data_IF_104324991478
#
_entry.id   IF_104324991478
#
_cell.length_a   1.000
_cell.length_b   1.000
_cell.length_c   1.000
_cell.angle_alpha   90.00
_cell.angle_beta   90.00
_cell.angle_gamma   90.00
#
_symmetry.space_group_name_H-M   'P 1'
#
loop_
_entity.id
_entity.type
_entity.pdbx_description
1 polymer ?
#
# COMPACT_ATOMS: atom_id res chain seq x y z
N UNK A 1 -36.80 -7.75 -35.95
CA UNK A 1 -36.71 -6.87 -35.52
C UNK A 1 -34.69 -6.66 -35.09
N UNK A 2 -34.16 -6.23 -36.32
CA UNK A 2 -32.78 -5.65 -36.20
C UNK A 2 -32.61 -4.56 -36.37
N UNK A 3 -31.44 -3.93 -34.87
CA UNK A 3 -31.36 -2.55 -34.47
C UNK A 3 -30.34 -2.90 -35.06
N UNK A 4 -29.69 -2.44 -36.38
CA UNK A 4 -28.54 -2.09 -37.00
C UNK A 4 -27.79 -0.44 -35.98
N UNK A 5 -26.98 -1.09 -35.30
CA UNK A 5 -26.17 0.34 -34.70
C UNK A 5 -25.07 0.92 -35.97
N UNK A 6 -25.73 1.65 -36.77
CA UNK A 6 -24.65 2.83 -37.43
C UNK A 6 -23.86 3.69 -36.81
N UNK A 7 -22.94 3.47 -36.01
CA UNK A 7 -22.07 4.17 -35.49
C UNK A 7 -21.65 5.32 -36.22
N UNK A 8 -22.55 6.46 -35.91
CA UNK A 8 -21.48 7.89 -36.79
C UNK A 8 -20.48 7.28 -35.65
N UNK A 9 -19.32 7.62 -36.06
CA UNK A 9 -17.82 7.28 -35.59
C UNK A 9 -17.67 8.70 -34.42
N UNK A 10 -17.78 8.69 -32.83
CA UNK A 10 -17.41 9.00 -32.65
C UNK A 10 -16.04 8.75 -32.41
N UNK A 11 -14.92 10.11 -33.02
CA UNK A 11 -13.76 9.88 -32.93
C UNK A 11 -13.29 9.86 -31.45
N UNK A 12 -13.12 8.19 -31.11
CA UNK A 12 -12.12 8.20 -29.82
C UNK A 12 -10.66 8.47 -30.26
N UNK A 13 -10.61 9.74 -29.31
CA UNK A 13 -9.03 10.73 -29.37
C UNK A 13 -8.47 8.91 -28.56
N UNK A 14 -7.60 8.87 -29.34
CA UNK A 14 -7.02 7.45 -28.90
C UNK A 14 -5.22 8.11 -28.50
N UNK A 15 -4.86 7.71 -27.30
CA UNK A 15 -3.42 8.56 -27.26
C UNK A 15 -2.10 7.53 -27.48
N UNK A 16 -1.83 8.25 -29.00
CA UNK A 16 -0.63 7.62 -29.34
C UNK A 16 0.21 6.43 -29.27
N UNK A 17 0.64 6.37 -27.48
CA UNK A 17 1.37 5.39 -26.52
C UNK A 17 -0.05 4.33 -26.12
N UNK A 18 -0.88 4.19 -26.49
CA UNK A 18 -1.40 3.01 -25.79
C UNK A 18 -1.88 1.51 -26.74
N UNK A 19 -1.12 0.70 -26.39
CA UNK A 19 -0.70 -0.66 -27.02
C UNK A 19 -1.55 -1.43 -26.95
N UNK A 20 -2.61 -1.43 -26.28
CA UNK A 20 -3.88 -2.47 -25.81
C UNK A 20 -4.12 -3.02 -26.74
N UNK A 21 -4.52 -4.31 -26.41
CA UNK A 21 -5.29 -5.51 -27.75
C UNK A 21 -6.15 -4.77 -28.51
N UNK A 22 -7.02 -4.39 -27.52
CA UNK A 22 -8.50 -3.31 -27.90
C UNK A 22 -8.20 -2.41 -29.23
N UNK A 23 -7.00 -1.31 -28.97
CA UNK A 23 -6.93 -0.08 -29.96
C UNK A 23 -6.16 -1.20 -31.43
N UNK A 24 -5.07 -2.35 -30.97
CA UNK A 24 -5.20 -3.41 -32.52
C UNK A 24 -6.01 -3.47 -33.39
N UNK A 25 -7.08 -3.79 -32.51
CA UNK A 25 -8.46 -4.83 -33.17
C UNK A 25 -9.14 -3.33 -33.87
N UNK A 26 -9.30 -2.14 -33.31
CA UNK A 26 -10.12 -0.87 -33.83
C UNK A 26 -9.37 -0.27 -35.33
N UNK A 27 -8.09 -0.03 -34.56
CA UNK A 27 -7.02 0.18 -36.13
C UNK A 27 -7.10 -1.09 -37.09
N UNK A 28 -7.53 -2.31 -36.70
CA UNK A 28 -7.73 -3.14 -38.15
C UNK A 28 -9.28 -3.73 -38.33
N UNK A 29 -9.94 -2.34 -37.77
CA UNK A 29 -11.39 -2.35 -37.75
C UNK A 29 -12.02 -2.60 -39.51
N UNK A 30 -11.14 -2.45 -40.21
CA UNK A 30 -11.35 -2.26 -42.16
C UNK A 30 -11.99 -3.20 -42.34
N UNK A 31 -12.21 -4.25 -41.90
CA UNK A 31 -12.46 -5.82 -42.77
C UNK A 31 -13.21 -6.48 -42.14
N UNK A 32 -14.52 -6.80 -41.81
CA UNK A 32 -15.75 -7.77 -41.78
C UNK A 32 -15.70 -8.46 -40.33
N UNK A 33 -14.58 -8.45 -39.65
CA UNK A 33 -14.14 -9.51 -38.15
C UNK A 33 -14.46 -9.12 -37.05
N UNK A 34 -15.45 -8.59 -36.97
CA UNK A 34 -16.08 -8.34 -35.53
C UNK A 34 -16.84 -8.99 -35.06
N UNK A 35 -17.35 -10.17 -35.38
CA UNK A 35 -18.05 -11.57 -35.01
C UNK A 35 -17.26 -12.48 -33.59
N UNK A 36 -15.99 -12.89 -34.16
CA UNK A 36 -14.90 -13.32 -33.30
C UNK A 36 -14.77 -12.72 -31.88
N UNK A 37 -14.94 -11.06 -31.87
CA UNK A 37 -14.26 -10.90 -30.85
C UNK A 37 -15.29 -10.22 -29.51
N UNK A 38 -16.53 -10.51 -29.85
CA UNK A 38 -17.55 -10.23 -29.43
C UNK A 38 -17.77 -12.24 -28.75
N UNK A 39 -17.24 -13.10 -28.62
CA UNK A 39 -17.68 -14.62 -28.57
C UNK A 39 -16.52 -15.12 -27.19
N UNK A 40 -17.53 -15.86 -26.66
CA UNK A 40 -16.42 -16.43 -25.02
C UNK A 40 -15.83 -15.25 -24.23
N UNK A 41 -14.34 -15.83 -23.65
CA UNK A 41 -13.56 -15.13 -22.52
C UNK A 41 -13.75 -13.23 -23.07
N UNK A 42 -12.93 -13.78 -24.51
CA UNK A 42 -12.40 -12.35 -25.83
C UNK A 42 -12.82 -11.10 -24.50
N UNK A 43 -14.25 -10.19 -25.14
CA UNK A 43 -14.69 -9.24 -24.42
C UNK A 43 -14.49 -8.80 -23.64
N UNK A 44 -13.78 -9.47 -22.11
CA UNK A 44 -13.77 -9.33 -20.87
C UNK A 44 -12.65 -9.45 -20.89
N UNK A 45 -11.00 -9.91 -21.26
CA UNK A 45 -9.87 -9.80 -21.05
C UNK A 45 -9.32 -8.42 -22.21
N UNK A 46 -10.50 -8.31 -23.12
CA UNK A 46 -10.19 -6.86 -23.96
C UNK A 46 -10.41 -5.56 -22.29
N UNK A 47 -11.51 -5.65 -21.73
CA UNK A 47 -11.82 -5.10 -20.49
C UNK A 47 -11.08 -5.37 -19.53
N UNK A 48 -10.17 -6.16 -19.27
CA UNK A 48 -8.98 -6.14 -18.57
C UNK A 48 -8.10 -6.01 -18.71
N UNK A 49 -7.70 -5.56 -20.47
CA UNK A 49 -6.62 -4.99 -20.48
C UNK A 49 -6.39 -3.23 -20.69
N UNK A 50 -7.72 -3.07 -21.06
CA UNK A 50 -7.93 -1.52 -20.94
C UNK A 50 -7.42 -1.05 -19.29
N UNK A 51 -8.25 -1.64 -18.57
CA UNK A 51 -8.33 -1.42 -17.11
C UNK A 51 -6.99 -1.59 -16.73
N UNK A 52 -6.11 -2.41 -16.83
CA UNK A 52 -4.97 -2.42 -16.56
C UNK A 52 -3.76 -1.55 -17.14
N UNK A 53 -4.45 -0.77 -18.28
CA UNK A 53 -3.53 -0.21 -18.99
C UNK A 53 -3.90 1.85 -18.40
N UNK A 54 -5.29 1.68 -18.14
CA UNK A 54 -5.51 2.97 -17.45
C UNK A 54 -5.03 3.34 -16.08
N UNK A 55 -5.05 1.81 -15.10
CA UNK A 55 -4.92 1.99 -13.96
C UNK A 55 -3.05 2.59 -13.91
N UNK A 56 -2.45 1.78 -14.91
CA UNK A 56 -1.16 1.96 -14.83
C UNK A 56 -1.06 3.27 -14.88
N UNK A 57 -1.32 4.15 -15.98
CA UNK A 57 -1.40 5.52 -16.07
C UNK A 57 -1.44 6.86 -15.31
N UNK A 58 -3.02 6.14 -14.56
CA UNK A 58 -3.03 6.99 -13.37
C UNK A 58 -2.03 7.19 -12.10
N UNK A 59 -1.21 5.41 -12.14
CA UNK A 59 -0.50 5.47 -11.09
C UNK A 59 1.20 6.39 -11.28
N UNK A 60 1.22 6.03 -12.54
CA UNK A 60 2.63 6.44 -13.77
C UNK A 60 1.93 8.43 -13.30
N UNK A 61 1.10 8.61 -13.16
CA UNK A 61 0.62 10.28 -13.18
C UNK A 61 0.33 10.74 -11.91
N UNK A 62 0.26 10.11 -11.15
CA UNK A 62 0.45 10.70 -9.32
C UNK A 62 2.01 10.71 -8.59
N UNK A 63 2.61 9.25 -8.94
CA UNK A 63 4.10 9.35 -8.58
C UNK A 63 4.85 10.11 -9.46
N UNK A 64 4.41 10.54 -10.35
CA UNK A 64 4.74 12.13 -11.06
C UNK A 64 4.88 13.08 -10.84
N UNK A 65 3.37 13.53 -10.77
CA UNK A 65 3.16 14.54 -9.67
C UNK A 65 3.64 14.83 -8.53
N UNK A 66 3.63 14.25 -7.47
CA UNK A 66 4.22 14.18 -6.58
C UNK A 66 5.35 13.41 -6.16
N UNK A 67 6.23 13.65 -7.15
CA UNK A 67 7.55 13.22 -7.68
C UNK A 67 8.51 12.63 -6.86
N UNK A 68 7.40 11.05 -6.26
CA UNK A 68 7.30 10.21 -5.71
C UNK A 68 8.82 9.19 -5.76
N UNK A 69 8.85 8.99 -6.74
CA UNK A 69 10.36 8.05 -7.61
C UNK A 69 10.44 7.97 -9.00
N UNK A 70 11.73 7.25 -9.40
CA UNK A 70 12.24 7.27 -10.25
C UNK A 70 10.95 7.03 -11.63
N UNK A 71 10.25 7.83 -12.50
CA UNK A 71 9.65 7.06 -13.49
C UNK A 71 10.21 5.52 -14.06
N UNK A 72 11.55 5.78 -14.18
CA UNK A 72 12.09 4.69 -15.18
C UNK A 72 11.39 3.46 -14.59
N UNK A 73 12.09 2.87 -13.17
CA UNK A 73 12.06 1.98 -12.12
C UNK A 73 10.73 1.60 -11.89
N UNK A 74 9.76 2.44 -12.23
CA UNK A 74 8.28 2.31 -11.71
C UNK A 74 8.17 1.46 -13.00
N UNK A 75 8.32 1.80 -14.29
CA UNK A 75 7.83 1.45 -15.71
C UNK A 75 8.45 0.66 -16.56
N UNK A 76 9.69 0.34 -15.63
CA UNK A 76 10.05 -1.19 -15.92
C UNK A 76 9.47 -2.24 -15.14
N UNK A 77 9.37 -2.14 -13.87
CA UNK A 77 7.94 -2.96 -13.29
C UNK A 77 6.71 -2.69 -13.73
N UNK A 78 6.19 -2.02 -14.65
CA UNK A 78 4.60 -1.77 -14.81
C UNK A 78 5.07 -1.90 -16.21
N UNK A 79 5.94 -2.71 -16.92
CA UNK A 79 6.11 -2.79 -18.69
C UNK A 79 5.14 -3.03 -19.36
N UNK A 80 4.87 -2.66 -20.68
CA UNK A 80 3.40 -2.83 -21.45
C UNK A 80 3.56 -4.31 -21.73
N UNK A 81 2.72 -5.48 -21.76
CA UNK A 81 2.59 -6.21 -22.26
C UNK A 81 2.00 -5.69 -23.65
N UNK A 82 2.22 -5.51 -25.06
CA UNK A 82 1.91 -5.63 -25.95
C UNK A 82 2.13 -7.14 -27.11
N UNK A 83 2.28 -8.03 -26.34
CA UNK A 83 2.61 -9.04 -26.45
C UNK A 83 1.29 -9.96 -27.67
N UNK A 84 0.40 -9.18 -27.44
CA UNK A 84 -1.07 -9.44 -28.02
C UNK A 84 -1.91 -10.94 -27.60
N UNK A 85 -1.30 -11.35 -26.76
CA UNK A 85 -1.93 -12.60 -26.02
C UNK A 85 -2.45 -12.41 -24.71
N UNK A 86 -3.86 -12.62 -24.26
CA UNK A 86 -4.05 -12.86 -23.09
C UNK A 86 -2.61 -14.04 -22.05
N UNK A 87 -2.89 -13.59 -20.90
CA UNK A 87 -1.74 -14.45 -20.28
C UNK A 87 -2.24 -13.71 -18.47
N UNK A 88 -3.12 -14.39 -17.95
CA UNK A 88 -3.71 -14.86 -16.35
C UNK A 88 -2.53 -13.91 -15.53
N UNK A 89 -1.85 -15.04 -15.74
CA UNK A 89 -0.74 -15.41 -14.42
C UNK A 89 0.06 -13.75 -14.64
N UNK A 90 0.72 -13.54 -15.79
CA UNK A 90 1.17 -12.32 -16.12
C UNK A 90 0.38 -10.82 -15.37
N UNK A 91 -0.80 -10.97 -15.89
CA UNK A 91 -2.04 -9.78 -15.50
C UNK A 91 -2.16 -10.28 -13.24
N UNK A 92 -2.11 -11.11 -13.03
CA UNK A 92 -2.43 -11.81 -11.90
C UNK A 92 -0.69 -10.82 -10.97
N UNK A 93 0.39 -10.86 -12.00
CA UNK A 93 1.73 -10.53 -10.82
C UNK A 93 1.15 -8.62 -10.93
N UNK A 94 0.98 -8.27 -12.20
CA UNK A 94 0.52 -6.82 -12.37
C UNK A 94 -0.18 -6.30 -11.40
N UNK A 95 -1.05 -7.08 -10.81
CA UNK A 95 -1.86 -6.50 -10.05
C UNK A 95 -1.60 -6.79 -8.71
N UNK A 96 -0.74 -7.44 -8.47
CA UNK A 96 0.26 -7.54 -7.11
C UNK A 96 1.19 -6.69 -7.16
N UNK A 97 1.88 -6.12 -8.23
CA UNK A 97 2.93 -4.85 -8.16
C UNK A 97 1.95 -3.61 -8.04
N UNK A 98 0.70 -3.43 -8.75
CA UNK A 98 0.05 -2.69 -8.70
C UNK A 98 -0.75 -2.18 -6.62
N UNK A 99 -1.17 -3.24 -6.46
CA UNK A 99 -1.62 -3.21 -5.13
C UNK A 99 -0.51 -2.75 -4.14
N UNK A 100 1.00 -3.27 -4.12
CA UNK A 100 1.86 -2.79 -3.62
C UNK A 100 2.17 -1.41 -3.66
N UNK A 101 2.53 -0.46 -5.16
CA UNK A 101 2.32 0.39 -5.23
C UNK A 101 0.92 1.12 -4.45
N UNK A 102 -0.34 0.51 -5.37
CA UNK A 102 -1.41 1.58 -4.00
C UNK A 102 -1.28 1.61 -2.41
N UNK A 103 -0.32 0.82 -1.77
CA UNK A 103 -0.21 0.41 -0.34
C UNK A 103 0.59 1.62 0.04
N UNK A 104 1.73 1.49 -0.93
CA UNK A 104 2.61 2.80 -0.60
C UNK A 104 2.21 4.03 -0.46
N UNK A 105 0.94 4.66 -1.14
CA UNK A 105 0.46 5.60 -1.53
C UNK A 105 -0.72 5.63 -0.17
N UNK A 106 -1.31 4.15 -0.16
CA UNK A 106 -2.15 4.76 0.83
C UNK A 106 -1.85 4.92 2.35
N UNK A 107 -0.26 4.62 2.77
CA UNK A 107 0.86 5.12 3.37
C UNK A 107 1.07 6.40 3.67
N UNK A 108 1.41 7.10 2.20
CA UNK A 108 2.00 8.16 2.23
C UNK A 108 0.29 9.54 2.66
N UNK A 109 -0.99 8.93 1.85
CA UNK A 109 -2.17 9.66 2.37
C UNK A 109 -2.38 9.95 3.79
N UNK A 110 -2.36 8.51 4.62
CA UNK A 110 -2.29 8.84 6.42
C UNK A 110 -0.97 9.38 6.83
N UNK A 111 0.05 9.18 6.62
CA UNK A 111 1.03 9.69 6.61
C UNK A 111 0.76 11.83 6.28
N UNK A 112 0.38 12.15 5.54
CA UNK A 112 -0.01 13.48 4.93
C UNK A 112 -0.90 13.84 6.38
N UNK A 113 -2.24 13.01 6.38
CA UNK A 113 -2.91 13.70 6.77
C UNK A 113 -3.13 13.89 8.25
N UNK A 114 -2.46 12.89 9.27
CA UNK A 114 -2.04 12.62 10.57
C UNK A 114 -0.43 13.94 11.32
N UNK A 115 0.13 14.05 9.95
CA UNK A 115 1.48 14.26 10.62
C UNK A 115 2.15 16.03 9.64
N UNK A 116 0.97 16.43 9.28
CA UNK A 116 0.81 17.50 7.91
C UNK A 116 2.70 17.60 7.35
N UNK A 117 3.30 16.54 7.49
CA UNK A 117 4.23 16.75 6.63
C UNK A 117 4.56 16.97 5.29
N UNK A 118 5.54 17.98 4.91
CA UNK A 118 6.00 18.85 3.68
C UNK A 118 6.39 17.49 2.96
N UNK A 119 5.96 17.87 1.59
CA UNK A 119 5.82 17.07 0.44
C UNK A 119 7.58 16.74 0.02
N UNK A 120 8.50 17.22 0.60
CA UNK A 120 10.08 16.85 0.58
C UNK A 120 10.02 15.47 1.28
N UNK A 121 9.58 15.42 2.67
CA UNK A 121 9.74 14.44 3.61
C UNK A 121 8.60 13.55 3.03
N UNK A 122 7.72 13.68 2.64
CA UNK A 122 6.62 12.63 2.32
C UNK A 122 7.43 12.05 1.13
N UNK A 123 7.98 12.65 -0.14
CA UNK A 123 9.05 12.38 -0.93
C UNK A 123 10.18 10.78 -0.43
N UNK A 124 10.77 11.20 0.93
CA UNK A 124 11.75 10.65 1.30
C UNK A 124 11.21 9.01 1.83
N UNK A 125 9.68 9.28 2.63
CA UNK A 125 9.12 8.14 3.48
C UNK A 125 8.37 7.24 2.14
N UNK A 126 7.93 7.67 1.40
CA UNK A 126 7.54 6.93 -0.14
C UNK A 126 8.65 6.16 -0.54
N UNK A 127 10.25 6.86 -0.96
CA UNK A 127 11.18 5.90 -1.37
C UNK A 127 11.49 4.67 -0.50
N UNK A 128 11.53 4.84 0.84
CA UNK A 128 11.74 3.93 1.76
C UNK A 128 10.18 2.70 1.57
N UNK A 129 8.97 2.85 2.03
CA UNK A 129 8.00 2.40 1.58
C UNK A 129 7.54 1.59 0.16
N UNK A 130 8.41 2.29 -1.00
CA UNK A 130 8.14 1.82 -2.50
C UNK A 130 9.83 0.35 -2.22
N UNK A 131 10.83 0.77 -1.73
CA UNK A 131 11.76 0.02 -1.15
C UNK A 131 11.41 -1.42 -0.41
N UNK A 132 10.52 -1.07 0.39
CA UNK A 132 9.71 -2.90 1.02
C UNK A 132 8.67 -3.34 0.01
N UNK A 133 7.98 -2.55 -0.17
CA UNK A 133 6.75 -2.63 -0.47
C UNK A 133 6.93 -3.34 -1.71
N UNK A 134 7.45 -2.69 -2.62
CA UNK A 134 7.82 -2.67 -4.36
C UNK A 134 8.84 -3.82 -4.05
N UNK A 135 9.29 -4.68 -3.50
CA UNK A 135 10.61 -5.30 -3.96
C UNK A 135 10.30 -6.95 -4.63
N UNK A 136 11.29 -7.88 -4.55
CA UNK A 136 10.98 -9.48 -4.28
C UNK A 136 10.61 -9.89 -3.29
N UNK A 137 11.10 -9.06 -2.31
CA UNK A 137 11.27 -9.61 -0.87
C UNK A 137 10.06 -8.63 0.10
N UNK A 138 8.62 -8.20 -0.91
CA UNK A 138 7.35 -7.97 -0.67
C UNK A 138 6.75 -9.00 0.73
N UNK A 139 6.26 -7.89 1.56
CA UNK A 139 5.44 -8.82 2.23
C UNK A 139 4.51 -9.49 1.60
N UNK A 140 3.43 -8.78 0.80
CA UNK A 140 2.90 -8.70 0.10
C UNK A 140 2.77 -9.24 -1.22
N UNK A 141 2.90 -10.59 -1.40
CA UNK A 141 2.90 -11.80 -2.50
C UNK A 141 1.67 -11.92 -3.31
N UNK A 142 0.31 -12.13 -2.31
CA UNK A 142 -0.39 -12.17 -2.85
C UNK A 142 -1.84 -10.76 -2.52
N UNK A 143 -2.54 -10.56 -4.19
CA UNK A 143 -3.42 -9.28 -3.77
C UNK A 143 -4.11 -9.89 -2.57
N UNK A 144 -4.77 -11.41 -2.68
CA UNK A 144 -5.44 -11.33 -1.60
C UNK A 144 -5.20 -11.66 -0.15
N UNK A 145 -3.88 -11.54 0.15
CA UNK A 145 -3.21 -11.15 1.50
C UNK A 145 -3.97 -9.61 2.09
N UNK A 146 -4.19 -8.76 1.35
CA UNK A 146 -4.55 -6.81 1.38
C UNK A 146 -6.30 -7.57 2.47
N UNK A 147 -7.00 -8.20 2.69
CA UNK A 147 -8.46 -8.05 3.17
C UNK A 147 -7.87 -8.94 4.48
N UNK A 148 -6.69 -9.89 4.51
CA UNK A 148 -6.69 -11.29 5.69
C UNK A 148 -5.37 -10.97 6.64
N UNK A 149 -4.76 -9.64 6.68
CA UNK A 149 -2.93 -9.19 7.18
C UNK A 149 -2.93 -8.55 7.16
N UNK A 150 -2.69 -8.04 8.47
CA UNK A 150 -1.98 -6.38 9.02
C UNK A 150 -0.45 -6.58 8.63
N UNK A 151 -0.31 -4.93 7.72
CA UNK A 151 0.83 -4.58 7.07
C UNK A 151 1.44 -3.99 7.89
N UNK A 152 2.93 -4.27 8.63
CA UNK A 152 3.32 -3.13 9.48
C UNK A 152 4.50 -2.49 8.64
N UNK A 153 4.67 -1.21 8.67
CA UNK A 153 6.06 -0.19 7.66
C UNK A 153 6.68 0.43 9.06
N UNK A 154 7.97 0.32 8.82
CA UNK A 154 9.00 1.04 9.79
C UNK A 154 10.17 1.76 9.10
N UNK A 155 9.55 3.09 9.18
CA UNK A 155 10.45 4.10 8.38
C UNK A 155 11.41 5.17 9.45
N UNK A 156 12.61 5.14 9.70
CA UNK A 156 13.26 6.42 10.12
C UNK A 156 12.40 7.82 9.32
N UNK A 157 12.43 8.39 10.41
CA UNK A 157 11.56 9.70 10.28
C UNK A 157 12.31 10.73 9.64
N UNK A 158 12.23 11.96 8.91
CA UNK A 158 13.04 13.01 8.68
C UNK A 158 13.43 13.74 9.74
N UNK A 159 14.41 14.27 10.09
CA UNK A 159 14.68 15.24 11.35
C UNK A 159 13.58 16.67 11.52
N UNK A 160 13.13 16.87 10.46
CA UNK A 160 12.23 18.07 10.60
C UNK A 160 11.08 17.59 11.30
N UNK A 161 10.27 16.53 11.01
CA UNK A 161 9.00 15.60 11.53
C UNK A 161 9.26 15.18 12.66
N UNK A 162 10.39 14.50 13.16
CA UNK A 162 10.75 14.62 14.61
C UNK A 162 10.46 15.69 16.02
N UNK A 163 11.14 16.67 15.16
CA UNK A 163 10.97 18.03 16.00
C UNK A 163 9.12 18.63 16.16
N UNK A 164 8.68 18.13 15.44
CA UNK A 164 7.36 18.45 15.67
C UNK A 164 6.49 17.37 16.08
N UNK A 165 6.90 16.07 16.09
CA UNK A 165 5.97 15.12 16.64
C UNK A 165 6.41 15.63 18.58
N UNK A 166 7.37 15.96 18.58
CA UNK A 166 8.26 16.27 20.20
C UNK A 166 7.32 17.02 20.71
N UNK A 167 6.83 17.57 19.71
CA UNK A 167 5.79 19.01 20.66
C UNK A 167 3.92 18.20 20.49
N UNK A 168 4.01 17.11 20.22
CA UNK A 168 2.20 16.39 20.00
C UNK A 168 2.56 16.00 21.73
N UNK A 169 1.26 15.64 21.81
CA UNK A 169 0.95 15.32 23.03
C UNK A 169 0.70 13.45 22.94
N UNK A 170 2.29 13.27 23.29
CA UNK A 170 2.00 11.10 23.55
C UNK A 170 0.78 10.48 24.14
N UNK A 171 0.20 9.87 23.56
CA UNK A 171 -1.02 9.06 23.37
C UNK A 171 -0.18 7.76 23.85
N UNK A 172 0.93 7.34 23.75
CA UNK A 172 1.36 6.51 24.61
C UNK A 172 2.46 6.46 25.08
N UNK A 173 2.87 6.33 26.55
CA UNK A 173 4.46 5.99 27.42
C UNK A 173 5.01 5.06 28.03
N UNK A 174 6.41 4.52 27.47
CA UNK A 174 7.26 2.99 27.85
C UNK A 174 8.44 3.81 28.18
N UNK A 175 8.63 3.34 29.54
CA UNK A 175 10.07 3.17 29.98
C UNK A 175 10.48 1.56 30.59
N UNK A 176 11.50 1.66 29.66
CA UNK A 176 11.89 0.31 30.39
C UNK A 176 13.43 0.66 31.18
N UNK A 177 14.08 -0.40 32.48
CA UNK A 177 15.12 -0.09 33.11
C UNK A 177 15.67 -1.39 33.13
N UNK A 178 16.66 -1.66 32.74
CA UNK A 178 17.27 -3.12 32.94
C UNK A 178 18.89 -2.94 33.55
N UNK A 179 18.71 -3.82 34.20
CA UNK A 179 19.71 -4.74 35.22
C UNK A 179 20.72 -5.72 34.55
N UNK A 180 21.75 -6.07 33.92
CA UNK A 180 22.73 -6.99 33.64
C UNK A 180 23.39 -7.58 34.37
N UNK A 181 23.93 -8.70 34.74
CA UNK A 181 25.05 -8.96 35.63
C UNK A 181 25.16 -10.63 34.64
N UNK A 182 26.13 -11.32 35.22
CA UNK A 182 27.58 -12.09 34.54
C UNK A 182 26.13 -13.42 34.39
N UNK A 183 25.38 -13.58 35.53
CA UNK A 183 24.38 -14.87 35.09
C UNK A 183 22.92 -14.60 34.31
N UNK A 184 22.59 -13.34 34.79
CA UNK A 184 20.89 -12.72 34.98
C UNK A 184 20.91 -11.10 33.94
N UNK A 185 20.00 -11.14 33.28
CA UNK A 185 19.44 -9.42 33.16
C UNK A 185 18.19 -9.42 33.58
N UNK A 186 17.96 -8.86 34.01
CA UNK A 186 16.23 -8.37 34.23
C UNK A 186 16.06 -6.76 33.74
N UNK A 187 14.81 -6.91 33.37
CA UNK A 187 14.31 -5.75 32.70
C UNK A 187 12.52 -5.53 33.10
N UNK A 188 12.77 -4.47 33.93
CA UNK A 188 11.34 -4.06 34.04
C UNK A 188 11.00 -2.46 33.06
N UNK A 189 9.60 -3.13 32.34
CA UNK A 189 8.97 -2.36 31.37
C UNK A 189 7.84 -1.94 32.07
N UNK A 190 7.62 -0.23 32.27
CA UNK A 190 6.35 0.51 32.85
C UNK A 190 5.76 0.84 30.90
N UNK A 191 4.19 0.52 31.27
CA UNK A 191 3.76 1.49 29.54
C UNK A 191 2.53 2.40 30.52
N UNK A 192 2.28 3.38 29.71
CA UNK A 192 1.01 4.26 30.19
C UNK A 192 0.47 4.45 28.46
N UNK A 193 -0.51 4.65 28.74
CA UNK A 193 -1.60 4.81 27.37
C UNK A 193 -3.08 5.56 27.84
N UNK A 194 -3.10 6.45 26.97
CA UNK A 194 -4.28 7.02 27.09
C UNK A 194 -5.78 6.51 26.30
N UNK A 195 -5.13 4.94 25.89
CA UNK A 195 -6.19 4.44 25.08
C UNK A 195 -5.87 3.10 26.06
N UNK A 196 -7.50 2.01 25.95
CA UNK A 196 -6.99 1.12 26.53
C UNK A 196 -5.76 -0.24 25.85
N UNK A 197 -5.23 -0.63 26.81
CA UNK A 197 -3.68 -1.23 26.77
C UNK A 197 -4.37 -3.42 25.81
N UNK A 198 -5.74 -3.16 26.49
CA UNK A 198 -6.22 -4.28 26.58
C UNK A 198 -7.43 -4.45 25.84
N UNK A 199 -8.33 -5.62 25.43
CA UNK A 199 -9.82 -5.62 25.40
C UNK A 199 -10.59 -4.78 26.07
N UNK A 200 -11.59 -4.45 25.90
CA UNK A 200 -12.14 -3.03 26.89
C UNK A 200 -12.99 -4.03 28.00
N UNK A 201 -13.24 -5.36 27.55
CA UNK A 201 -13.97 -6.40 28.36
C UNK A 201 -13.33 -6.15 30.02
N UNK A 202 -11.83 -6.53 29.62
CA UNK A 202 -10.90 -6.65 31.06
C UNK A 202 -11.17 -5.32 32.00
N UNK A 203 -12.00 -3.98 31.77
CA UNK A 203 -11.54 -2.95 32.33
C UNK A 203 -13.02 -3.09 32.75
N UNK A 204 -13.06 -2.72 34.38
CA UNK A 204 -14.18 -2.03 35.09
C UNK A 204 -15.54 -1.29 34.63
N UNK A 205 -16.97 -1.38 34.29
CA UNK A 205 -17.45 -0.34 33.78
C UNK A 205 -17.83 0.61 34.69
N UNK A 206 -16.82 1.77 34.80
CA UNK A 206 -17.22 2.76 35.90
C UNK A 206 -18.18 3.34 35.38
N UNK A 207 -19.76 3.31 35.84
CA UNK A 207 -21.15 4.37 35.72
C UNK A 207 -20.90 5.70 36.10
N UNK A 208 -19.64 6.36 36.04
CA UNK A 208 -19.12 7.40 36.63
C UNK A 208 -18.92 8.17 35.24
N UNK A 209 -19.82 9.35 35.11
CA UNK A 209 -20.30 10.52 34.75
C UNK A 209 -19.01 11.33 34.57
N UNK A 210 -17.61 11.26 34.79
CA UNK A 210 -16.21 11.99 35.28
C UNK A 210 -15.18 12.32 34.06
N UNK A 211 -15.52 13.38 33.83
CA UNK A 211 -14.73 14.02 32.64
C UNK A 211 -13.46 14.07 32.68
N UNK A 212 -12.62 13.09 33.59
CA UNK A 212 -11.05 13.08 34.15
C UNK A 212 -10.55 12.09 32.87
N UNK A 213 -9.51 12.51 32.54
CA UNK A 213 -8.73 11.78 31.45
C UNK A 213 -7.93 10.50 31.60
N UNK A 214 -8.68 9.40 31.42
CA UNK A 214 -8.11 8.23 32.41
C UNK A 214 -6.77 7.50 31.14
N UNK A 215 -6.10 7.55 32.19
CA UNK A 215 -4.97 6.42 31.42
C UNK A 215 -4.83 5.31 32.11
N UNK A 216 -4.31 4.54 31.32
CA UNK A 216 -4.53 2.77 31.10
C UNK A 216 -2.54 2.36 31.41
N UNK A 217 -2.01 2.34 32.73
CA UNK A 217 -0.96 1.62 33.06
C UNK A 217 -0.99 0.00 33.43
N UNK A 218 0.32 -0.25 32.64
CA UNK A 218 1.19 -1.43 33.11
C UNK A 218 2.38 -1.73 33.59
N UNK A 219 2.84 -2.16 34.42
CA UNK A 219 4.31 -2.78 34.28
C UNK A 219 5.11 -4.24 34.18
N UNK A 220 5.67 -4.47 33.89
CA UNK A 220 6.02 -5.94 32.69
C UNK A 220 7.53 -5.83 33.57
N UNK A 221 7.72 -7.20 34.24
CA UNK A 221 9.04 -7.13 34.87
C UNK A 221 9.62 -8.60 33.54
N UNK A 222 10.10 -8.84 32.95
CA UNK A 222 11.01 -10.12 33.14
C UNK A 222 12.33 -10.41 33.06
N UNK A 223 12.82 -11.89 33.28
CA UNK A 223 14.15 -12.39 33.39
C UNK A 223 14.91 -12.84 32.49
N UNK A 224 15.91 -13.26 32.00
CA UNK A 224 16.84 -13.38 31.37
C UNK A 224 18.03 -14.62 32.17
N UNK A 225 18.04 -15.85 32.41
CA UNK A 225 19.13 -16.37 32.64
C UNK A 225 20.26 -16.95 31.30
N UNK A 226 21.77 -16.62 31.64
CA UNK A 226 22.73 -16.91 30.65
C UNK A 226 23.29 -18.14 31.39
N UNK A 227 22.81 -19.55 31.32
CA UNK A 227 23.69 -20.68 31.58
C UNK A 227 24.58 -20.86 30.26
N UNK A 228 26.28 -21.34 31.09
CA UNK A 228 27.15 -21.36 30.03
C UNK A 228 26.85 -22.96 29.98
N UNK A 229 26.75 -23.97 28.95
CA UNK A 229 27.01 -24.87 28.36
C UNK A 229 28.24 -25.48 28.81
N UNK A 230 27.77 -26.97 29.79
CA UNK A 230 29.32 -27.67 30.58
C UNK A 230 29.32 -28.58 29.09
#
# INVERSE_FOLDING_TARGET
MQKSIKFSTPYAKINDTNSTRFIKHISNLSQDTTSYLLTGSVPLELVVDMGFEKLRRDYLYILRGARFVDLHDVRQKLVNMSSGIFNMENYRKRLVTLAQIHLCLECMLLIERHLECSVESLQSLFAYAYKEFVSAQSPLQNYTELCNRIFTLTMPLPKKLVNDLNKMNFSVCRTSISSESAALMLTTTNYYSKMPIFPTDIYPIDNANTLEEIIYGISATSSSTKYKKL
#
